data_IF_537525115112
#
_entry.id   IF_537525115112
#
_cell.length_a   1.000
_cell.length_b   1.000
_cell.length_c   1.000
_cell.angle_alpha   90.00
_cell.angle_beta   90.00
_cell.angle_gamma   90.00
#
_symmetry.space_group_name_H-M   'P 1'
#
loop_
_entity.id
_entity.type
_entity.pdbx_description
1 polymer ?
#
# COMPACT_ATOMS: atom_id res chain seq x y z
N UNK A 1 13.86 -6.18 7.64
CA UNK A 1 12.94 -6.71 8.39
C UNK A 1 12.54 -8.42 8.00
N UNK A 2 12.19 -8.45 6.43
CA UNK A 2 12.11 -10.14 6.52
C UNK A 2 13.20 -11.10 6.52
N UNK A 3 14.48 -10.18 6.07
CA UNK A 3 15.65 -10.84 6.12
C UNK A 3 16.36 -11.52 7.71
N UNK A 4 15.89 -10.40 8.84
CA UNK A 4 15.96 -10.76 10.24
C UNK A 4 15.12 -11.82 10.56
N UNK A 5 14.25 -11.58 10.43
CA UNK A 5 13.39 -12.68 10.70
C UNK A 5 13.74 -14.53 9.66
N UNK A 6 14.15 -14.06 8.28
CA UNK A 6 14.12 -15.64 7.78
C UNK A 6 15.49 -16.17 8.29
N UNK A 7 16.50 -15.18 8.93
CA UNK A 7 17.87 -16.11 9.35
C UNK A 7 18.15 -15.48 10.66
N UNK A 8 17.26 -15.40 11.72
CA UNK A 8 17.76 -15.41 13.37
C UNK A 8 16.27 -15.75 13.98
N UNK A 9 15.00 -15.06 13.43
CA UNK A 9 14.20 -15.44 14.59
C UNK A 9 13.12 -17.12 14.00
N UNK A 10 13.89 -17.42 12.75
CA UNK A 10 13.21 -18.47 12.01
C UNK A 10 13.57 -19.70 13.23
N UNK A 11 14.80 -19.47 13.11
CA UNK A 11 16.27 -20.22 13.42
C UNK A 11 16.39 -20.22 14.81
N UNK A 12 16.17 -19.29 15.27
CA UNK A 12 16.58 -19.44 17.09
C UNK A 12 15.69 -19.71 18.24
N UNK A 13 16.15 -20.51 18.48
CA UNK A 13 15.38 -20.64 19.57
C UNK A 13 15.72 -19.25 21.13
N UNK A 14 15.00 -18.12 20.76
CA UNK A 14 14.97 -17.16 21.82
C UNK A 14 13.52 -17.75 23.22
N UNK A 15 14.86 -17.93 24.09
CA UNK A 15 14.05 -18.52 25.36
C UNK A 15 13.25 -17.64 25.69
N UNK A 16 13.71 -16.10 25.18
CA UNK A 16 13.22 -15.05 26.08
C UNK A 16 11.65 -14.50 25.81
N UNK A 17 11.15 -15.04 24.36
CA UNK A 17 10.48 -14.16 23.49
C UNK A 17 8.95 -15.37 23.69
N UNK A 18 7.80 -14.49 24.26
CA UNK A 18 6.58 -15.05 24.29
C UNK A 18 6.31 -15.43 22.94
N UNK A 19 5.60 -17.26 22.94
CA UNK A 19 4.94 -17.40 21.78
C UNK A 19 4.29 -16.52 20.85
N UNK A 20 3.26 -15.73 21.70
CA UNK A 20 2.35 -14.83 21.09
C UNK A 20 3.78 -13.45 20.03
N UNK A 21 4.68 -13.26 20.57
CA UNK A 21 5.47 -12.22 19.53
C UNK A 21 6.24 -12.54 18.84
N UNK A 22 6.63 -13.95 18.67
CA UNK A 22 7.38 -14.68 17.66
C UNK A 22 6.15 -15.25 16.58
N UNK A 23 5.34 -15.29 17.36
CA UNK A 23 3.81 -15.24 15.86
C UNK A 23 3.44 -14.42 15.00
N UNK A 24 3.79 -13.14 16.37
CA UNK A 24 3.56 -11.74 15.45
C UNK A 24 4.26 -10.83 14.29
N UNK A 25 6.01 -11.38 14.99
CA UNK A 25 7.05 -11.30 14.16
C UNK A 25 6.48 -12.14 12.36
N UNK A 26 6.55 -13.56 12.79
CA UNK A 26 6.85 -14.11 11.45
C UNK A 26 5.39 -13.70 10.55
N UNK A 27 4.66 -13.74 11.15
CA UNK A 27 3.30 -13.00 10.90
C UNK A 27 3.16 -11.78 9.80
N UNK A 28 3.63 -10.46 10.25
CA UNK A 28 4.39 -9.59 9.73
C UNK A 28 5.49 -9.71 8.91
N UNK A 29 6.40 -10.48 8.81
CA UNK A 29 7.16 -10.76 7.68
C UNK A 29 6.54 -11.91 6.68
N UNK A 30 5.70 -12.34 6.84
CA UNK A 30 4.72 -13.04 6.06
C UNK A 30 3.81 -11.82 4.73
N UNK A 31 3.41 -11.03 5.25
CA UNK A 31 2.23 -10.19 5.46
C UNK A 31 3.60 -9.37 4.02
N UNK A 32 4.92 -9.48 4.64
CA UNK A 32 5.90 -7.86 3.82
C UNK A 32 6.26 -8.77 2.55
N UNK A 33 6.66 -10.25 2.66
CA UNK A 33 6.71 -10.97 1.10
C UNK A 33 5.47 -10.55 0.31
N UNK A 34 4.36 -11.06 0.32
CA UNK A 34 3.75 -10.29 -0.45
C UNK A 34 3.79 -9.18 -0.81
N UNK A 35 3.77 -8.38 -0.59
CA UNK A 35 4.10 -6.54 -0.75
C UNK A 35 5.15 -6.27 -1.11
N UNK A 36 6.13 -6.88 -1.48
CA UNK A 36 7.52 -6.84 -1.79
C UNK A 36 7.29 -6.11 -3.32
N UNK A 37 7.89 -5.32 -3.77
CA UNK A 37 8.31 -4.46 -5.30
C UNK A 37 8.87 -6.11 -6.00
N UNK A 38 7.88 -6.16 -7.51
CA UNK A 38 7.98 -7.15 -8.13
C UNK A 38 6.41 -8.12 -8.04
N UNK A 39 6.04 -8.21 -6.71
CA UNK A 39 4.80 -9.19 -6.30
C UNK A 39 3.48 -8.22 -6.80
N UNK A 40 2.30 -9.26 -7.19
CA UNK A 40 1.08 -8.91 -7.14
C UNK A 40 0.89 -7.84 -6.35
N UNK A 41 -0.03 -6.93 -6.30
CA UNK A 41 -0.54 -5.73 -5.33
C UNK A 41 -2.05 -6.68 -4.99
N UNK A 42 -2.38 -7.00 -3.20
CA UNK A 42 -3.26 -7.25 -2.89
C UNK A 42 -4.86 -6.52 -3.28
N UNK A 43 -5.50 -7.67 -3.69
CA UNK A 43 -6.87 -6.93 -4.27
C UNK A 43 -7.52 -6.49 -3.05
N UNK A 44 -7.98 -5.00 -3.66
CA UNK A 44 -8.92 -4.17 -2.70
C UNK A 44 -10.12 -3.37 -3.77
N UNK A 45 -10.82 -3.84 -3.11
CA UNK A 45 -12.51 -3.62 -2.86
C UNK A 45 -12.83 -2.08 -2.15
N UNK A 46 -13.38 -1.09 -2.72
CA UNK A 46 -13.85 -0.07 -2.14
C UNK A 46 -14.98 0.54 -2.56
N UNK A 47 -15.96 1.50 -1.58
CA UNK A 47 -16.68 1.93 -2.44
C UNK A 47 -16.45 3.36 -2.77
N UNK A 48 -16.32 3.52 -3.88
CA UNK A 48 -16.17 5.29 -4.32
C UNK A 48 -17.42 6.02 -3.80
N UNK A 49 -17.38 7.41 -4.28
CA UNK A 49 -18.04 8.69 -3.88
C UNK A 49 -19.48 7.98 -4.29
N UNK A 50 -20.04 8.04 -5.60
CA UNK A 50 -21.06 7.61 -6.36
C UNK A 50 -21.66 6.22 -5.48
N UNK A 51 -21.17 5.27 -4.74
CA UNK A 51 -22.23 4.33 -3.80
C UNK A 51 -21.79 3.06 -4.59
N UNK A 52 -20.32 3.43 -5.74
CA UNK A 52 -20.10 2.03 -6.72
C UNK A 52 -19.28 1.21 -6.12
N UNK A 53 -18.97 -0.68 -6.37
CA UNK A 53 -17.74 -0.99 -5.50
C UNK A 53 -16.81 -1.00 -7.03
N UNK A 54 -15.53 -0.44 -6.71
CA UNK A 54 -14.81 -0.86 -7.35
C UNK A 54 -13.70 -1.79 -6.57
N UNK A 55 -13.14 -2.89 -7.13
CA UNK A 55 -12.01 -3.78 -7.44
C UNK A 55 -10.77 -3.26 -8.03
N UNK A 56 -9.60 -3.71 -6.85
CA UNK A 56 -8.26 -3.22 -8.17
C UNK A 56 -8.29 -3.91 -9.37
N UNK A 57 -8.72 -4.81 -9.20
CA UNK A 57 -8.92 -6.31 -10.52
C UNK A 57 -9.15 -5.35 -11.77
N UNK A 58 -10.15 -4.62 -11.55
CA UNK A 58 -11.54 -4.28 -12.45
C UNK A 58 -10.78 -2.67 -13.48
N UNK A 59 -9.21 -2.33 -12.37
CA UNK A 59 -9.06 -1.28 -13.28
C UNK A 59 -7.90 -1.37 -14.22
N UNK A 60 -8.14 -0.41 -15.48
CA UNK A 60 -7.19 -0.77 -16.60
C UNK A 60 -6.56 0.33 -16.48
N UNK A 61 -5.12 0.62 -16.58
CA UNK A 61 -4.32 1.44 -16.81
C UNK A 61 -3.05 1.19 -16.75
N UNK A 62 -2.02 2.01 -17.58
CA UNK A 62 -0.63 1.89 -17.38
C UNK A 62 -0.19 1.51 -16.11
N UNK A 63 -0.96 2.49 -15.34
CA UNK A 63 -0.32 2.55 -13.75
C UNK A 63 -1.15 2.90 -13.12
N UNK A 64 -1.12 2.73 -11.87
CA UNK A 64 -2.06 2.54 -10.54
C UNK A 64 -1.37 2.57 -9.85
N UNK A 65 -2.12 4.15 -8.53
CA UNK A 65 -1.50 4.61 -7.90
C UNK A 65 -2.63 4.43 -6.57
N UNK A 66 -2.09 3.76 -5.53
CA UNK A 66 -2.57 3.60 -4.34
C UNK A 66 -2.19 4.64 -2.97
N UNK A 67 -3.28 5.01 -3.07
CA UNK A 67 -2.74 6.45 -2.16
C UNK A 67 -4.05 6.45 -0.84
N UNK A 68 -3.73 5.38 0.01
CA UNK A 68 -3.95 5.71 1.36
C UNK A 68 -3.97 6.76 2.60
N UNK A 69 -5.01 7.17 2.94
CA UNK A 69 -4.59 8.73 3.45
C UNK A 69 -6.00 8.59 4.70
N UNK A 70 -5.60 9.85 5.50
CA UNK A 70 -7.00 10.24 6.42
C UNK A 70 -6.86 11.75 6.41
N UNK A 71 -8.29 12.15 6.24
CA UNK A 71 -8.53 13.18 5.65
C UNK A 71 -8.03 14.43 6.93
N UNK A 72 -7.37 14.35 8.07
CA UNK A 72 -7.10 15.33 9.05
C UNK A 72 -5.29 15.24 9.26
N UNK A 73 -4.99 14.63 8.19
CA UNK A 73 -3.63 14.32 7.95
C UNK A 73 -2.72 15.53 6.81
N UNK A 74 -2.08 16.28 7.64
CA UNK A 74 -1.85 17.62 6.99
C UNK A 74 -0.59 17.03 5.59
N UNK A 75 0.03 16.21 5.61
CA UNK A 75 1.03 15.30 4.78
C UNK A 75 0.09 15.44 3.24
N UNK A 76 -1.06 14.29 3.68
CA UNK A 76 -2.05 14.00 3.21
C UNK A 76 -2.56 14.62 2.28
N UNK A 77 -2.90 15.70 2.77
CA UNK A 77 -3.72 17.16 1.82
C UNK A 77 -2.99 17.87 0.55
N UNK A 78 -1.75 17.95 1.49
CA UNK A 78 -0.40 18.47 0.24
C UNK A 78 -0.72 17.07 -0.92
N UNK A 79 0.17 15.85 0.10
CA UNK A 79 -0.09 14.89 -1.62
C UNK A 79 -0.88 14.84 -2.37
N UNK A 80 -1.93 15.01 -1.74
CA UNK A 80 -3.74 14.91 -2.91
C UNK A 80 -3.05 16.05 -3.78
N UNK A 81 -3.08 16.79 -3.45
CA UNK A 81 -2.57 18.22 -4.43
C UNK A 81 -1.80 17.74 -5.41
N UNK A 82 -0.68 17.20 -4.95
CA UNK A 82 0.43 16.60 -5.93
C UNK A 82 0.19 15.62 -6.98
N UNK A 83 -0.78 15.10 -6.55
CA UNK A 83 -1.47 13.72 -7.11
C UNK A 83 -2.12 14.15 -8.38
N UNK A 84 -3.37 14.91 -7.71
CA UNK A 84 -4.46 15.88 -9.05
C UNK A 84 -3.77 16.34 -9.89
N UNK A 85 -2.55 17.01 -9.85
CA UNK A 85 -1.82 18.04 -10.90
C UNK A 85 -1.53 16.69 -11.63
N UNK A 86 -0.59 16.04 -11.00
CA UNK A 86 -0.11 14.68 -11.55
C UNK A 86 -0.98 14.12 -12.64
N UNK A 87 -2.16 13.73 -12.46
CA UNK A 87 -3.51 13.50 -13.02
C UNK A 87 -3.76 14.24 -14.46
N UNK A 88 -3.67 15.76 -14.16
CA UNK A 88 -3.98 16.56 -15.31
C UNK A 88 -3.00 16.77 -16.25
N UNK A 89 -1.77 16.24 -16.22
CA UNK A 89 -0.81 16.17 -16.56
C UNK A 89 -0.94 14.95 -17.89
N UNK A 90 -1.43 13.88 -17.12
CA UNK A 90 -0.90 12.05 -17.71
C UNK A 90 -2.76 11.53 -17.94
N UNK A 91 -2.94 10.93 -19.16
CA UNK A 91 -3.77 10.32 -19.02
C UNK A 91 -4.04 8.71 -18.98
N UNK A 92 -2.40 8.37 -18.70
CA UNK A 92 -2.11 6.65 -18.31
C UNK A 92 -2.03 6.16 -16.54
N UNK A 93 -2.21 7.04 -15.87
CA UNK A 93 -2.70 7.06 -14.73
C UNK A 93 -3.28 7.04 -13.87
N UNK A 94 -4.16 5.95 -13.26
CA UNK A 94 -5.09 6.15 -12.06
C UNK A 94 -4.77 6.18 -10.48
N UNK A 95 -5.34 6.97 -9.89
CA UNK A 95 -4.77 7.14 -8.48
C UNK A 95 -6.16 6.83 -7.80
N UNK A 96 -6.08 6.07 -7.19
CA UNK A 96 -7.33 5.10 -6.17
C UNK A 96 -6.91 5.87 -4.47
N UNK A 97 -7.60 6.51 -4.44
CA UNK A 97 -7.88 7.47 -2.68
C UNK A 97 -8.83 6.68 -1.95
N UNK A 98 -7.89 6.18 -1.06
CA UNK A 98 -8.55 5.09 -0.33
C UNK A 98 -8.08 5.81 0.97
N UNK A 99 -9.76 6.40 1.84
CA UNK A 99 -9.71 6.55 2.92
C UNK A 99 -9.95 5.28 4.01
N UNK A 100 -8.80 5.46 5.04
CA UNK A 100 -8.30 4.19 6.19
C UNK A 100 -8.99 4.97 7.50
N UNK A 101 -9.58 6.49 7.64
CA UNK A 101 -10.10 6.50 8.80
C UNK A 101 -10.85 6.13 9.23
N UNK A 102 -12.12 5.69 8.96
CA UNK A 102 -12.53 4.98 9.75
C UNK A 102 -12.30 3.43 10.71
N UNK A 103 -11.95 3.60 11.78
CA UNK A 103 -10.94 2.86 12.91
C UNK A 103 -12.12 1.60 13.02
N UNK A 104 -13.71 1.78 12.74
CA UNK A 104 -14.39 0.70 12.85
C UNK A 104 -14.92 -0.15 11.71
N UNK A 105 -14.28 0.00 10.67
CA UNK A 105 -14.24 -0.78 9.45
C UNK A 105 -13.55 -2.18 8.98
N UNK A 106 -14.32 -3.04 9.39
CA UNK A 106 -13.22 -4.16 8.39
C UNK A 106 -12.77 -4.17 7.70
N UNK A 107 -13.19 -3.63 6.63
CA UNK A 107 -12.28 -2.98 5.43
C UNK A 107 -11.24 -2.90 5.61
N UNK A 108 -11.42 -1.26 6.42
CA UNK A 108 -10.03 -0.48 6.58
C UNK A 108 -8.75 -1.41 7.29
N UNK A 109 -9.28 -2.33 8.50
CA UNK A 109 -8.43 -2.57 9.18
C UNK A 109 -7.91 -4.07 8.05
N UNK A 110 -8.84 -4.93 6.79
CA UNK A 110 -8.01 -5.79 6.61
C UNK A 110 -6.81 -4.77 5.39
N UNK A 111 -7.13 -3.61 4.96
CA UNK A 111 -6.23 -3.23 3.71
C UNK A 111 -5.20 -2.75 4.54
N UNK A 112 -5.32 -2.11 6.17
CA UNK A 112 -4.27 -2.13 6.59
C UNK A 112 -3.16 -2.96 6.90
N UNK A 113 -3.89 -3.87 7.33
CA UNK A 113 -3.08 -4.86 7.62
C UNK A 113 -1.98 -5.87 6.42
N UNK A 114 -2.91 -5.96 4.64
CA UNK A 114 -2.48 -6.53 4.12
C UNK A 114 -1.46 -5.93 3.22
N UNK A 115 -1.70 -4.27 3.52
CA UNK A 115 -0.44 -3.30 2.98
C UNK A 115 0.56 -2.79 4.06
N UNK A 116 0.55 -3.21 5.39
CA UNK A 116 1.20 -3.03 6.22
C UNK A 116 1.24 -1.62 6.55
N UNK A 117 0.10 -0.82 6.39
CA UNK A 117 0.54 0.75 6.49
C UNK A 117 0.30 0.89 8.02
N UNK A 118 1.72 1.79 8.32
CA UNK A 118 2.11 2.09 9.33
C UNK A 118 1.68 3.89 9.58
N UNK A 119 1.70 4.59 8.65
CA UNK A 119 1.51 5.69 8.66
C UNK A 119 0.92 6.23 7.44
N UNK A 120 0.60 7.77 7.74
CA UNK A 120 -0.21 8.14 6.46
C UNK A 120 0.05 9.49 6.39
N UNK A 121 0.33 9.68 5.00
CA UNK A 121 0.17 8.88 3.75
C UNK A 121 0.84 8.04 3.53
N UNK A 122 0.57 6.88 2.62
CA UNK A 122 1.17 5.80 2.42
C UNK A 122 0.87 5.68 1.08
N UNK A 123 1.84 5.32 -0.40
CA UNK A 123 1.92 5.44 -1.56
C UNK A 123 2.56 4.07 -2.02
N UNK A 124 1.87 3.48 -2.83
CA UNK A 124 2.08 2.56 -3.55
C UNK A 124 2.16 2.62 -5.28
N UNK A 125 2.56 2.60 -6.34
CA UNK A 125 2.76 2.23 -7.75
C UNK A 125 2.51 0.73 -8.05
N UNK A 126 1.51 0.96 -9.03
CA UNK A 126 1.62 -0.57 -9.56
C UNK A 126 1.88 -0.04 -11.40
N UNK A 127 2.24 -1.18 -11.72
CA UNK A 127 1.97 -1.70 -12.97
C UNK A 127 0.89 -1.33 -14.13
N UNK A 128 0.49 -1.94 -14.97
CA UNK A 128 -0.73 -2.67 -15.53
C UNK A 128 -1.07 -3.87 -15.11
N UNK A 129 -0.34 -4.62 -14.72
CA UNK A 129 -0.71 -6.19 -14.55
C UNK A 129 -1.07 -6.00 -13.10
N UNK A 130 -0.83 -5.08 -12.38
CA UNK A 130 -0.83 -4.65 -10.64
C UNK A 130 0.19 -5.22 -10.17
N UNK A 131 1.20 -4.96 -10.76
CA UNK A 131 2.44 -5.43 -10.29
C UNK A 131 2.94 -4.62 -9.17
N UNK A 132 3.77 -4.44 -8.17
CA UNK A 132 4.19 -3.37 -7.44
C UNK A 132 5.31 -2.89 -8.00
N UNK A 133 5.50 -1.84 -8.40
CA UNK A 133 6.99 -1.21 -8.82
C UNK A 133 7.27 -0.20 -8.18
N UNK A 134 6.52 0.37 -7.12
CA UNK A 134 7.03 1.11 -6.10
C UNK A 134 6.59 1.19 -4.78
N UNK A 135 7.16 1.15 -3.92
CA UNK A 135 5.90 1.51 -2.26
C UNK A 135 6.78 2.13 -1.56
N UNK A 136 6.02 3.56 -0.55
CA UNK A 136 6.13 4.30 0.42
C UNK A 136 7.42 5.33 -0.05
N UNK A 137 6.85 5.54 -1.32
CA UNK A 137 7.27 6.78 -2.34
C UNK A 137 6.78 7.98 -1.84
N UNK A 138 7.21 8.98 -2.31
CA UNK A 138 6.68 10.54 -2.08
C UNK A 138 5.68 10.71 -3.20
N UNK A 139 4.93 11.61 -3.25
CA UNK A 139 4.03 12.05 -4.34
C UNK A 139 5.15 12.47 -5.48
N UNK A 140 5.75 13.01 -5.15
CA UNK A 140 6.78 14.10 -5.52
C UNK A 140 7.58 13.23 -6.57
N UNK A 141 7.66 11.65 -6.40
CA UNK A 141 8.54 10.97 -6.81
C UNK A 141 8.19 10.07 -7.52
N UNK A 142 6.61 9.89 -7.93
CA UNK A 142 6.14 9.27 -9.04
C UNK A 142 6.02 9.82 -9.89
N UNK A 143 6.60 10.55 -10.83
CA UNK A 143 6.83 10.76 -12.28
C UNK A 143 7.83 10.31 -12.45
N UNK A 144 9.10 10.80 -11.46
CA UNK A 144 10.34 9.60 -11.82
C UNK A 144 10.69 7.86 -12.03
N UNK A 145 9.52 7.55 -10.70
CA UNK A 145 9.62 6.40 -11.22
C UNK A 145 9.49 5.53 -12.53
N UNK A 146 8.06 6.26 -12.79
CA UNK A 146 7.60 5.79 -13.96
C UNK A 146 8.46 6.12 -15.46
N UNK A 147 9.02 7.44 -15.33
CA UNK A 147 10.06 7.86 -16.29
C UNK A 147 11.28 6.78 -16.68
N UNK A 148 11.68 6.15 -15.26
CA UNK A 148 12.63 5.18 -15.19
C UNK A 148 12.66 3.44 -15.68
N UNK A 149 11.05 3.52 -16.29
CA UNK A 149 10.52 2.42 -16.75
C UNK A 149 10.77 2.40 -18.24
#
# INVERSE_FOLDING_TARGET
YIHLVDNYFSKLEINNLTENIRNRIIERANILRKITIGQSAPNISYTDEGGDTISLQDIESDYIVLFFYKPECQKCIRDKRILETLMKDRNDIIILQIDISDENSDINHDIIYQYDIMTTPTIYLLDTNKMIVAKHIKAEDIKFQINKR
#
